data_IF_067918800525
#
_entry.id   IF_067918800525
#
_cell.length_a   1.000
_cell.length_b   1.000
_cell.length_c   1.000
_cell.angle_alpha   90.00
_cell.angle_beta   90.00
_cell.angle_gamma   90.00
#
_symmetry.space_group_name_H-M   'P 1'
#
loop_
_entity.id
_entity.type
_entity.pdbx_description
1 polymer ?
#
# COMPACT_ATOMS: atom_id res chain seq x y z
N UNK A 1 -17.54 -15.30 6.23
CA UNK A 1 -16.12 -15.38 5.05
C UNK A 1 -15.84 -14.05 5.48
N UNK A 2 -14.39 -13.68 6.16
CA UNK A 2 -14.01 -12.87 6.13
C UNK A 2 -13.03 -12.98 4.85
N UNK A 3 -13.16 -12.48 3.65
CA UNK A 3 -12.30 -12.00 3.01
C UNK A 3 -10.66 -11.33 3.01
N UNK A 4 -9.86 -11.67 2.71
CA UNK A 4 -8.43 -11.15 3.48
C UNK A 4 -8.24 -10.16 2.06
N UNK A 5 -8.22 -8.89 2.33
CA UNK A 5 -7.91 -7.85 1.12
C UNK A 5 -6.26 -7.59 1.58
N UNK A 6 -5.78 -7.11 0.48
CA UNK A 6 -4.19 -6.80 0.53
C UNK A 6 -4.36 -5.83 -0.28
N UNK A 7 -3.65 -4.32 -0.13
CA UNK A 7 -2.98 -3.34 -0.51
C UNK A 7 -1.69 -3.47 -1.09
N UNK A 8 -1.83 -2.56 -2.28
CA UNK A 8 -0.21 -3.05 -2.98
C UNK A 8 -0.24 -1.44 -3.83
N UNK A 9 1.02 -0.73 -3.38
CA UNK A 9 1.34 0.32 -4.27
C UNK A 9 2.82 0.00 -5.10
N UNK A 10 2.55 0.19 -6.77
CA UNK A 10 3.71 0.72 -7.52
C UNK A 10 4.46 1.79 -7.05
N UNK A 11 5.59 1.73 -6.80
CA UNK A 11 6.43 2.87 -6.70
C UNK A 11 7.17 3.00 -7.55
N UNK A 12 7.21 4.59 -8.39
CA UNK A 12 7.91 5.37 -9.04
C UNK A 12 9.30 5.07 -9.35
N UNK A 13 9.50 4.35 -10.38
CA UNK A 13 11.30 3.96 -10.71
C UNK A 13 12.52 5.41 -9.69
N UNK A 14 11.84 6.44 -10.02
CA UNK A 14 12.96 7.38 -9.69
C UNK A 14 12.95 7.78 -7.98
N UNK A 15 12.01 6.62 -7.27
CA UNK A 15 11.84 6.63 -5.72
C UNK A 15 12.67 6.01 -5.09
N UNK A 16 13.18 6.30 -3.93
CA UNK A 16 14.20 5.04 -3.11
C UNK A 16 12.67 4.75 -1.85
N UNK A 17 13.19 3.91 -1.28
CA UNK A 17 12.26 3.13 -0.50
C UNK A 17 11.99 3.81 0.79
N UNK A 18 13.03 5.01 0.87
CA UNK A 18 13.24 5.78 1.95
C UNK A 18 12.44 7.03 1.96
N UNK A 19 12.74 7.64 0.89
CA UNK A 19 11.86 8.68 -0.05
C UNK A 19 9.97 8.67 0.21
N UNK A 20 9.63 7.32 -0.14
CA UNK A 20 7.99 7.04 0.21
C UNK A 20 7.73 6.88 1.39
N UNK A 21 8.57 6.22 2.15
CA UNK A 21 7.95 6.25 3.62
C UNK A 21 8.26 7.55 4.33
N UNK A 22 8.90 8.46 3.96
CA UNK A 22 8.69 9.13 4.21
C UNK A 22 7.55 10.47 4.41
N UNK A 23 7.07 9.84 3.09
CA UNK A 23 5.44 10.79 2.80
C UNK A 23 4.32 10.05 2.88
N UNK A 24 4.47 8.45 2.69
CA UNK A 24 3.60 7.31 3.52
C UNK A 24 2.98 7.02 4.50
N UNK A 25 3.98 6.98 5.67
CA UNK A 25 4.02 7.03 6.87
C UNK A 25 2.74 7.51 7.05
N UNK A 26 2.57 9.33 7.55
CA UNK A 26 2.20 9.86 8.17
C UNK A 26 0.71 9.82 7.54
N UNK A 27 0.30 9.32 5.86
CA UNK A 27 -1.25 9.16 5.77
C UNK A 27 -1.96 7.42 6.51
N UNK A 28 -0.89 6.47 6.18
CA UNK A 28 -1.76 5.00 6.12
C UNK A 28 -1.40 5.16 8.07
N UNK A 29 -0.67 5.98 9.05
CA UNK A 29 -1.03 5.91 10.30
C UNK A 29 -2.12 6.44 10.49
N UNK A 30 -2.82 7.74 9.72
CA UNK A 30 -4.75 8.00 9.76
C UNK A 30 -5.61 6.86 9.38
N UNK A 31 -5.20 5.84 8.73
CA UNK A 31 -6.16 5.21 8.16
C UNK A 31 -5.75 3.33 9.22
N UNK A 32 -5.55 3.26 9.49
CA UNK A 32 -5.14 1.83 10.11
C UNK A 32 -6.23 1.21 10.28
N UNK A 33 -5.80 0.08 9.76
CA UNK A 33 -6.77 -0.93 9.99
C UNK A 33 -5.78 -2.52 9.74
N UNK A 34 -6.72 -3.33 9.46
CA UNK A 34 -6.29 -5.11 9.23
C UNK A 34 -5.53 -5.36 7.66
N UNK A 35 -5.95 -4.49 6.83
CA UNK A 35 -5.50 -4.65 4.89
C UNK A 35 -3.74 -4.36 5.43
N UNK A 36 -3.07 -5.84 4.81
CA UNK A 36 -1.43 -5.44 4.80
C UNK A 36 -1.26 -4.85 3.70
N UNK A 37 -0.53 -3.59 3.61
CA UNK A 37 0.36 -2.84 2.69
C UNK A 37 1.31 -3.70 1.91
N UNK A 38 1.57 -3.21 0.59
CA UNK A 38 2.92 -4.02 0.14
C UNK A 38 3.23 -2.66 -0.48
N UNK A 39 4.73 -2.34 -0.74
CA UNK A 39 5.28 -1.56 -1.71
C UNK A 39 6.06 -2.29 -3.06
N UNK A 40 5.33 -1.95 -4.43
CA UNK A 40 6.50 -2.70 -4.98
C UNK A 40 7.50 -1.68 -6.01
N UNK A 41 8.72 -2.53 -5.79
CA UNK A 41 9.65 -1.04 -6.17
C UNK A 41 10.48 -1.78 -7.80
N UNK A 42 10.01 -1.03 -8.53
CA UNK A 42 10.00 -1.69 -10.46
C UNK A 42 11.43 -2.07 -10.75
N UNK A 43 11.74 -1.18 -10.04
CA UNK A 43 13.61 -0.71 -10.53
C UNK A 43 14.73 -1.66 -10.17
N UNK A 44 14.11 -2.30 -8.93
CA UNK A 44 14.90 -3.38 -7.76
C UNK A 44 13.98 -4.27 -7.94
N UNK A 45 13.10 -4.85 -8.78
CA UNK A 45 12.16 -6.07 -8.73
C UNK A 45 12.06 -6.43 -7.51
N UNK A 46 11.63 -5.90 -6.42
CA UNK A 46 11.89 -5.61 -4.87
C UNK A 46 9.67 -5.70 -4.73
N UNK A 47 9.50 -6.49 -4.04
CA UNK A 47 8.15 -6.50 -3.28
C UNK A 47 8.16 -6.48 -1.66
N UNK A 48 8.18 -5.22 -1.41
CA UNK A 48 8.01 -5.19 0.42
C UNK A 48 6.92 -5.30 1.18
N UNK A 49 6.67 -6.23 2.12
CA UNK A 49 5.45 -5.89 2.71
C UNK A 49 5.86 -5.20 4.10
N UNK A 50 4.92 -4.12 4.12
CA UNK A 50 4.99 -3.59 5.79
C UNK A 50 4.70 -3.98 6.74
N UNK A 51 5.17 -3.25 7.53
CA UNK A 51 5.26 -4.07 9.29
C UNK A 51 3.62 -3.52 9.49
N UNK A 52 2.97 -3.67 10.73
CA UNK A 52 2.02 -4.45 10.84
C UNK A 52 1.25 -3.14 11.78
N UNK A 53 2.07 -2.01 11.89
CA UNK A 53 1.65 -0.78 12.32
C UNK A 53 1.50 0.16 10.80
N UNK A 54 1.57 -0.17 9.95
CA UNK A 54 1.23 0.53 8.44
C UNK A 54 0.03 0.24 7.87
N UNK A 55 -0.65 -1.15 8.54
CA UNK A 55 -1.40 -1.77 7.88
C UNK A 55 -2.82 -0.74 8.20
N UNK A 56 -3.87 -0.62 6.86
CA UNK A 56 -4.60 -0.18 6.52
C UNK A 56 -6.28 -0.54 6.65
N UNK A 57 -7.02 0.47 7.05
CA UNK A 57 -8.43 0.14 6.37
C UNK A 57 -8.85 0.87 5.09
N UNK A 58 -8.98 -0.06 4.10
CA UNK A 58 -9.41 0.12 2.94
C UNK A 58 -10.64 0.67 2.45
N UNK A 59 -10.55 2.13 2.47
CA UNK A 59 -11.83 2.93 2.14
C UNK A 59 -11.55 3.81 1.04
N UNK A 60 -12.31 4.38 0.25
CA UNK A 60 -12.42 5.29 -0.99
C UNK A 60 -11.62 6.53 -0.90
N UNK A 61 -11.54 7.55 0.22
CA UNK A 61 -10.63 8.75 0.60
C UNK A 61 -9.51 7.83 0.40
N UNK A 62 -9.04 6.32 1.32
CA UNK A 62 -7.49 6.34 1.51
C UNK A 62 -7.20 6.00 0.05
N UNK A 63 -7.65 5.34 -0.96
CA UNK A 63 -7.39 5.59 -2.45
C UNK A 63 -7.00 6.52 -2.60
N UNK A 64 -7.86 7.39 -2.71
CA UNK A 64 -7.47 8.44 -3.27
C UNK A 64 -6.65 9.91 -3.06
N UNK A 65 -6.47 9.38 -1.75
CA UNK A 65 -4.80 10.11 -0.62
C UNK A 65 -3.88 9.50 -1.49
N UNK A 66 -4.10 8.26 -1.63
CA UNK A 66 -2.34 7.60 -2.62
C UNK A 66 -2.23 7.97 -3.62
N UNK A 67 -3.22 7.86 -4.34
CA UNK A 67 -3.37 8.25 -5.95
C UNK A 67 -2.68 9.44 -5.97
N UNK A 68 -2.54 10.54 -5.30
CA UNK A 68 -2.41 11.89 -5.50
C UNK A 68 -0.87 12.03 -4.84
N UNK A 69 -0.84 11.05 -3.87
CA UNK A 69 0.64 10.46 -2.94
C UNK A 69 2.46 11.19 -4.15
N UNK A 70 2.66 11.58 -4.61
CA UNK A 70 4.42 11.80 -5.46
C UNK A 70 4.98 10.37 -4.98
N UNK A 71 5.46 9.95 -6.23
CA UNK A 71 5.85 8.21 -6.51
C UNK A 71 5.13 7.27 -6.31
N UNK A 72 3.77 7.22 -5.96
CA UNK A 72 2.81 6.45 -6.54
C UNK A 72 2.65 6.57 -7.86
N UNK A 73 3.09 5.04 -8.39
CA UNK A 73 2.40 4.94 -9.93
C UNK A 73 1.05 4.11 -9.78
N UNK A 74 0.74 3.39 -9.34
CA UNK A 74 -0.21 2.63 -9.34
C UNK A 74 -0.83 1.96 -7.50
N UNK A 75 -2.17 2.05 -7.39
CA UNK A 75 -3.03 1.69 -6.92
C UNK A 75 -4.02 0.76 -6.82
N UNK A 76 -3.77 -0.68 -5.77
CA UNK A 76 -4.12 -1.81 -6.30
C UNK A 76 -4.97 -2.75 -5.11
N UNK A 77 -6.26 -3.64 -4.87
CA UNK A 77 -7.02 -3.55 -3.99
C UNK A 77 -6.95 -5.10 -4.34
N UNK A 78 -6.31 -6.05 -3.80
CA UNK A 78 -6.36 -7.43 -3.97
C UNK A 78 -7.24 -8.33 -3.39
N UNK A 79 -8.63 -8.68 -3.17
CA UNK A 79 -9.71 -9.75 -2.37
C UNK A 79 -9.08 -10.98 -2.91
N UNK A 80 -8.69 -11.52 -1.80
CA UNK A 80 -8.67 -12.95 -1.65
C UNK A 80 -9.56 -13.66 -1.43
N UNK A 81 -10.35 -14.36 -2.67
CA UNK A 81 -11.49 -14.96 -2.32
C UNK A 81 -10.53 -16.48 -1.68
N UNK A 82 -11.18 -16.75 -0.71
CA UNK A 82 -10.59 -18.05 0.46
C UNK A 82 -11.04 -18.90 -0.96
N UNK A 83 -10.66 -19.74 -1.88
CA UNK A 83 -11.09 -20.75 -2.56
C UNK A 83 -11.88 -22.18 -2.15
N UNK A 84 -12.97 -22.06 -2.05
CA UNK A 84 -13.89 -23.27 -1.83
C UNK A 84 -13.41 -24.68 -2.48
#
# INVERSE_FOLDING_TARGET
>A
TKSSSKLYLKIAPVYSERQIWEKLAPLVETYTGDTPLYLYFPAEEKLVKSMRHYWVKVVPDLIQELQKLPGIDAVSVVQEDGGI
#
